data_IF_216211850624
#
_entry.id   IF_216211850624
#
_cell.length_a   1.000
_cell.length_b   1.000
_cell.length_c   1.000
_cell.angle_alpha   90.00
_cell.angle_beta   90.00
_cell.angle_gamma   90.00
#
_symmetry.space_group_name_H-M   'P 1'
#
loop_
_entity.id
_entity.type
_entity.pdbx_description
1 polymer ?
#
# COMPACT_ATOMS: atom_id res chain seq x y z
N UNK A 1 6.48 13.51 5.37
CA UNK A 1 7.69 13.30 7.10
C UNK A 1 7.18 12.16 7.55
N UNK A 2 7.74 10.81 7.56
CA UNK A 2 8.15 9.29 8.05
C UNK A 2 8.37 9.65 9.39
N UNK A 3 7.63 9.36 10.69
CA UNK A 3 7.71 9.25 11.91
C UNK A 3 8.35 7.88 12.41
N UNK A 4 8.93 7.44 13.37
CA UNK A 4 9.17 6.31 12.99
C UNK A 4 8.18 5.19 13.56
N UNK A 5 8.21 4.25 12.99
CA UNK A 5 6.88 2.98 13.31
C UNK A 5 5.93 3.52 13.01
N UNK A 6 5.98 4.55 12.30
CA UNK A 6 4.22 4.82 10.85
C UNK A 6 4.31 4.09 9.60
N UNK A 7 3.31 2.98 9.68
CA UNK A 7 2.41 2.53 8.98
C UNK A 7 2.45 3.12 7.70
N UNK A 8 3.28 2.60 6.76
CA UNK A 8 2.85 3.16 5.20
C UNK A 8 2.63 1.77 4.17
N UNK A 9 1.48 2.07 3.94
CA UNK A 9 0.91 0.66 2.77
C UNK A 9 1.40 1.36 1.54
N UNK A 10 1.63 0.13 0.55
CA UNK A 10 2.99 0.01 -0.24
C UNK A 10 1.95 -0.88 -1.66
N UNK A 11 1.39 -0.62 -2.56
CA UNK A 11 1.05 -0.92 -3.72
C UNK A 11 2.22 -1.42 -4.38
N UNK A 12 2.85 -2.84 -4.57
CA UNK A 12 3.50 -3.51 -5.39
C UNK A 12 3.07 -4.40 -7.01
N UNK A 13 3.64 -3.44 -7.83
CA UNK A 13 3.07 -4.01 -9.11
C UNK A 13 4.16 -5.38 -9.63
N UNK A 14 3.41 -5.62 -10.55
CA UNK A 14 3.13 -6.97 -10.90
C UNK A 14 4.88 -7.48 -11.26
N UNK A 15 6.00 -8.15 -10.79
CA UNK A 15 7.37 -8.57 -10.98
C UNK A 15 7.15 -9.12 -12.55
N UNK A 16 6.18 -9.61 -12.86
CA UNK A 16 6.17 -10.91 -14.41
C UNK A 16 6.65 -9.81 -15.60
N UNK A 17 6.07 -8.64 -15.40
CA UNK A 17 6.29 -7.84 -16.92
C UNK A 17 7.50 -7.33 -17.21
N UNK A 18 7.70 -6.96 -18.45
CA UNK A 18 9.01 -6.39 -18.75
C UNK A 18 9.49 -5.04 -18.33
N UNK A 19 8.44 -4.36 -18.79
CA UNK A 19 8.33 -2.96 -18.02
C UNK A 19 8.03 -2.47 -16.90
N UNK A 20 7.53 -3.29 -15.52
CA UNK A 20 7.76 -3.62 -14.34
C UNK A 20 8.33 -2.29 -13.80
N UNK A 21 7.27 -1.46 -12.80
CA UNK A 21 7.96 -0.70 -11.75
C UNK A 21 8.50 -1.60 -10.41
N UNK A 22 8.27 -2.82 -10.76
CA UNK A 22 8.45 -3.34 -9.31
C UNK A 22 9.95 -3.50 -8.85
N UNK A 23 10.94 -3.19 -9.34
CA UNK A 23 12.34 -3.14 -8.82
C UNK A 23 12.41 -1.50 -8.04
N UNK A 24 11.77 -0.64 -8.80
CA UNK A 24 11.66 0.76 -7.84
C UNK A 24 11.05 0.69 -7.19
N UNK A 25 9.57 -0.17 -7.20
CA UNK A 25 8.45 -0.06 -6.03
C UNK A 25 9.97 -0.67 -4.75
N UNK A 26 10.34 -1.50 -4.94
CA UNK A 26 11.14 -2.69 -4.05
C UNK A 26 12.50 -1.64 -3.06
N UNK A 27 12.84 -1.16 -3.80
CA UNK A 27 13.94 0.61 -3.88
C UNK A 27 13.38 1.28 -2.82
N UNK A 28 11.99 1.82 -3.07
CA UNK A 28 11.30 2.89 -2.79
C UNK A 28 11.53 2.17 -1.23
N UNK A 29 10.79 0.76 -0.94
CA UNK A 29 10.54 -0.02 0.45
C UNK A 29 11.87 0.20 0.96
N UNK A 30 13.09 -0.20 0.88
CA UNK A 30 13.82 -0.07 1.40
C UNK A 30 14.38 1.79 1.93
N UNK A 31 13.56 2.32 0.98
CA UNK A 31 14.14 4.04 1.67
C UNK A 31 13.04 4.15 2.56
N UNK A 32 11.87 3.63 2.40
CA UNK A 32 11.36 4.33 3.55
C UNK A 32 11.29 3.37 5.01
N UNK A 33 11.17 2.59 5.05
CA UNK A 33 12.06 1.12 5.53
C UNK A 33 13.24 2.19 6.73
N UNK A 34 14.15 2.39 6.18
CA UNK A 34 15.53 3.26 6.43
C UNK A 34 14.93 4.42 7.34
N UNK A 35 13.89 5.02 6.81
CA UNK A 35 13.35 6.21 7.70
C UNK A 35 12.61 6.03 9.04
N UNK A 36 12.57 4.35 9.21
CA UNK A 36 11.52 4.14 10.72
C UNK A 36 10.27 3.93 10.17
N UNK A 37 9.65 3.59 9.04
CA UNK A 37 8.21 3.19 8.58
C UNK A 37 7.93 1.74 8.82
N UNK A 38 7.38 1.76 8.90
CA UNK A 38 6.68 0.17 9.16
C UNK A 38 5.56 -0.31 7.70
N UNK A 39 6.14 -1.15 6.86
CA UNK A 39 5.36 -1.29 5.50
C UNK A 39 5.07 -2.41 5.39
N UNK A 40 3.80 -1.83 5.07
CA UNK A 40 2.46 -3.14 4.63
C UNK A 40 2.59 -3.17 3.55
N UNK A 41 2.95 -3.93 2.35
CA UNK A 41 3.06 -3.97 1.10
C UNK A 41 1.67 -5.45 0.64
N UNK A 42 1.17 -4.51 -0.97
CA UNK A 42 -0.01 -5.55 -1.54
C UNK A 42 0.63 -6.05 -2.74
N UNK A 43 1.04 -7.22 -2.67
CA UNK A 43 1.65 -7.60 -3.83
C UNK A 43 1.05 -8.81 -4.56
N UNK A 44 0.86 -9.53 -5.16
CA UNK A 44 0.67 -10.09 -6.25
C UNK A 44 1.33 -11.63 -5.74
N UNK A 45 0.46 -12.39 -5.68
CA UNK A 45 0.58 -13.72 -5.49
C UNK A 45 2.03 -14.40 -6.32
N UNK A 46 2.84 -15.14 -5.26
CA UNK A 46 4.28 -15.27 -5.99
C UNK A 46 5.49 -14.37 -5.97
N UNK A 47 5.30 -13.35 -5.74
CA UNK A 47 5.76 -12.23 -5.34
C UNK A 47 7.07 -13.13 -4.59
N UNK A 48 8.11 -13.05 -4.68
CA UNK A 48 9.18 -13.64 -3.67
C UNK A 48 10.28 -12.55 -3.14
N UNK A 49 10.05 -11.34 -3.62
CA UNK A 49 10.83 -10.59 -3.42
C UNK A 49 10.59 -9.74 -2.12
N UNK A 50 9.25 -9.22 -2.35
CA UNK A 50 8.37 -8.23 -1.23
C UNK A 50 8.47 -8.53 -0.14
N UNK A 51 8.35 -9.93 0.07
CA UNK A 51 8.81 -10.24 1.86
C UNK A 51 9.85 -10.24 2.30
N UNK A 52 10.98 -10.03 1.87
CA UNK A 52 11.95 -10.04 2.52
C UNK A 52 12.02 -8.17 2.89
N UNK A 53 11.53 -7.38 2.51
CA UNK A 53 11.61 -5.95 2.70
C UNK A 53 10.30 -5.63 3.26
N UNK A 54 9.57 -6.33 3.31
CA UNK A 54 7.96 -5.59 3.69
C UNK A 54 7.60 -6.21 5.42
N UNK A 55 7.76 -5.28 6.31
CA UNK A 55 6.95 -5.67 7.41
C UNK A 55 6.18 -7.07 7.63
N UNK A 56 5.09 -6.88 6.52
CA UNK A 56 3.86 -7.14 6.45
C UNK A 56 3.32 -7.57 4.69
N UNK A 57 2.72 -8.77 4.69
CA UNK A 57 2.40 -8.73 2.95
C UNK A 57 1.42 -9.10 2.97
N UNK A 58 0.00 -8.36 2.28
CA UNK A 58 -1.30 -8.81 1.47
C UNK A 58 -1.21 -8.99 0.67
N UNK A 59 -1.18 -10.65 -0.13
CA UNK A 59 -0.99 -11.31 -1.63
C UNK A 59 -2.40 -10.86 -1.76
N UNK A 60 -2.39 -10.25 -3.72
CA UNK A 60 -3.56 -10.71 -4.17
C UNK A 60 -3.38 -11.94 -5.30
N UNK A 61 -4.59 -12.00 -6.05
CA UNK A 61 -4.60 -13.01 -6.96
C UNK A 61 -3.57 -12.08 -8.20
N UNK A 62 -2.93 -13.24 -9.04
CA UNK A 62 -2.02 -12.71 -10.43
C UNK A 62 -3.37 -12.72 -11.32
N UNK A 63 -3.57 -11.37 -11.82
CA UNK A 63 -4.49 -10.91 -12.99
C UNK A 63 -3.37 -10.06 -13.88
N UNK A 64 -4.36 -9.68 -15.14
CA UNK A 64 -3.96 -8.74 -15.82
C UNK A 64 -3.59 -7.48 -15.07
N UNK A 65 -2.76 -6.45 -15.53
CA UNK A 65 -2.28 -5.22 -14.90
C UNK A 65 -3.95 -4.00 -14.51
N UNK A 66 -4.36 -3.85 -15.48
CA UNK A 66 -5.75 -3.08 -14.93
C UNK A 66 -6.65 -4.10 -13.80
N UNK A 67 -6.71 -5.43 -13.67
CA UNK A 67 -7.24 -5.86 -13.20
C UNK A 67 -7.01 -5.97 -11.58
N UNK A 68 -5.50 -6.26 -11.85
CA UNK A 68 -4.36 -6.18 -10.48
C UNK A 68 -4.38 -4.70 -9.72
N UNK A 69 -5.02 -3.03 -10.36
CA UNK A 69 -5.00 -2.68 -9.97
C UNK A 69 -5.95 -1.98 -8.77
N UNK A 70 -7.17 -2.56 -8.99
CA UNK A 70 -8.58 -3.11 -8.62
C UNK A 70 -8.33 -3.69 -7.76
N UNK A 71 -7.96 -4.74 -7.72
CA UNK A 71 -7.59 -5.99 -6.42
C UNK A 71 -6.84 -5.34 -5.16
N UNK A 72 -6.12 -4.56 -5.65
CA UNK A 72 -4.88 -4.14 -4.87
C UNK A 72 -5.97 -2.75 -3.97
N UNK A 73 -6.95 -2.23 -3.85
CA UNK A 73 -7.42 -0.90 -3.47
C UNK A 73 -8.34 -1.39 -2.59
N UNK A 74 -8.77 -2.81 -2.93
CA UNK A 74 -10.08 -3.40 -2.06
C UNK A 74 -9.27 -3.65 -0.33
N UNK A 75 -8.26 -4.65 -0.16
CA UNK A 75 -7.71 -4.64 1.02
C UNK A 75 -7.38 -3.10 1.55
N UNK A 76 -7.15 -1.98 1.06
CA UNK A 76 -6.46 -0.93 1.39
C UNK A 76 -7.85 -0.45 2.06
N UNK A 77 -8.99 -0.43 1.19
CA UNK A 77 -9.98 0.20 1.35
C UNK A 77 -10.68 -0.17 2.67
N UNK A 78 -10.87 -1.84 3.17
CA UNK A 78 -10.81 -2.43 4.13
C UNK A 78 -9.93 -1.96 5.81
N UNK A 79 -9.15 -2.17 5.36
CA UNK A 79 -7.84 -1.32 5.97
C UNK A 79 -7.93 0.07 6.80
N UNK A 80 -8.30 0.85 5.67
CA UNK A 80 -8.61 1.94 6.01
C UNK A 80 -10.00 2.31 7.17
N UNK A 81 -11.09 1.42 6.90
CA UNK A 81 -12.20 1.67 7.20
C UNK A 81 -11.71 0.68 8.77
N UNK A 82 -11.32 -0.43 8.55
CA UNK A 82 -11.14 -1.07 10.11
C UNK A 82 -10.42 0.15 11.21
N UNK A 83 -9.04 0.36 10.85
CA UNK A 83 -8.35 1.33 11.67
C UNK A 83 -9.24 2.55 11.95
N UNK A 84 -9.97 3.39 11.30
CA UNK A 84 -10.65 4.61 12.00
C UNK A 84 -11.80 3.73 12.40
N UNK A 85 -12.36 2.87 12.26
CA UNK A 85 -13.26 2.08 13.45
C UNK A 85 -12.64 1.99 14.62
N UNK A 86 -11.57 1.55 14.48
CA UNK A 86 -10.64 1.01 15.66
C UNK A 86 -10.32 2.57 16.90
N UNK A 87 -9.40 3.42 16.05
CA UNK A 87 -9.80 4.93 16.38
C UNK A 87 -10.94 5.74 16.48
N UNK A 88 -12.02 5.66 16.71
CA UNK A 88 -13.04 5.99 16.60
C UNK A 88 -13.40 7.20 16.05
N UNK A 89 -12.49 7.03 14.47
CA UNK A 89 -12.67 8.10 13.52
C UNK A 89 -13.88 8.40 13.16
N UNK A 90 -14.18 9.43 12.20
CA UNK A 90 -15.40 9.28 11.33
C UNK A 90 -15.13 9.30 9.90
N UNK A 91 -15.43 7.84 9.46
CA UNK A 91 -14.96 7.11 7.70
C UNK A 91 -15.77 8.04 6.58
N UNK A 92 -16.71 8.37 7.15
CA UNK A 92 -17.21 9.54 6.25
C UNK A 92 -16.84 10.68 5.65
N UNK A 93 -16.23 11.94 7.42
CA UNK A 93 -15.81 12.91 6.72
C UNK A 93 -14.57 12.73 7.65
N UNK A 94 -13.44 12.92 7.27
CA UNK A 94 -12.15 12.96 7.30
C UNK A 94 -11.45 13.93 8.33
N UNK A 95 -11.23 13.99 9.14
CA UNK A 95 -10.72 15.01 10.40
C UNK A 95 -10.27 15.76 9.50
N UNK A 96 -8.81 15.95 8.33
CA UNK A 96 -8.32 17.03 8.23
C UNK A 96 -8.42 17.22 6.59
N UNK A 97 -9.38 17.22 6.19
CA UNK A 97 -9.64 16.54 4.85
C UNK A 97 -10.92 17.51 4.53
N UNK A 98 -11.01 18.01 3.51
CA UNK A 98 -11.94 18.87 2.97
C UNK A 98 -13.21 17.24 2.07
N UNK A 99 -14.25 17.69 2.30
CA UNK A 99 -15.57 16.68 2.03
C UNK A 99 -15.25 16.59 0.33
N UNK A 100 -14.60 17.80 0.14
CA UNK A 100 -14.43 17.73 -1.48
C UNK A 100 -13.22 18.44 -2.10
N UNK A 101 -12.21 18.48 -2.35
CA UNK A 101 -11.46 18.26 -3.01
C UNK A 101 -11.16 18.82 -4.27
N UNK A 102 -11.36 19.65 -4.61
CA UNK A 102 -11.17 20.46 -6.25
C UNK A 102 -9.80 20.66 -6.56
N UNK A 103 -8.76 19.68 -7.28
CA UNK A 103 -7.22 20.02 -7.63
C UNK A 103 -7.50 20.75 -8.87
N UNK A 104 -7.04 21.74 -9.20
CA UNK A 104 -6.95 22.34 -10.41
C UNK A 104 -5.60 22.22 -11.06
#
# INVERSE_FOLDING_TARGET
LIEEGQPVIVIVPSPRDADSLHPKVISNIQEIRARGAKVIAIAEEGDAMVGDYAESVIFVPQTEQIFSAVLSVIPLQAFALALSTAKGLDVDQPRNLAKSVTVE
#
